data_IF_116293173260
#
_entry.id   IF_116293173260
#
_cell.length_a   1.000
_cell.length_b   1.000
_cell.length_c   1.000
_cell.angle_alpha   90.00
_cell.angle_beta   90.00
_cell.angle_gamma   90.00
#
_symmetry.space_group_name_H-M   'P 1'
#
loop_
_entity.id
_entity.type
_entity.pdbx_description
1 polymer ?
#
# COMPACT_ATOMS: atom_id res chain seq x y z
N UNK A 1 15.23 -4.74 -1.70
CA UNK A 1 13.69 -4.13 -1.63
C UNK A 1 13.62 -2.73 -1.39
N UNK A 2 13.00 -1.43 -2.14
CA UNK A 2 12.94 -0.29 -1.65
C UNK A 2 11.57 -0.12 -0.95
N UNK A 3 11.44 0.97 -0.09
CA UNK A 3 10.62 1.24 0.64
C UNK A 3 9.08 0.85 -0.28
N UNK A 4 9.31 1.04 -2.00
CA UNK A 4 7.85 1.55 -2.24
C UNK A 4 7.38 0.12 -2.69
N UNK A 5 8.75 -0.96 -3.12
CA UNK A 5 7.90 -2.41 -3.39
C UNK A 5 7.43 -2.75 -2.09
N UNK A 6 7.87 -2.65 -0.43
CA UNK A 6 7.58 -3.09 0.12
C UNK A 6 6.05 -2.58 0.77
N UNK A 7 5.64 -1.07 0.52
CA UNK A 7 4.59 -0.86 0.25
C UNK A 7 3.38 -1.56 -0.80
N UNK A 8 3.61 -1.72 -1.87
CA UNK A 8 3.17 -2.54 -2.80
C UNK A 8 3.21 -4.23 -2.29
N UNK A 9 3.70 -4.45 -1.67
CA UNK A 9 3.82 -5.89 -0.99
C UNK A 9 2.64 -5.99 -0.06
N UNK A 10 2.95 -5.31 0.73
CA UNK A 10 2.16 -5.12 2.07
C UNK A 10 0.95 -4.73 1.32
N UNK A 11 0.00 -3.82 0.42
CA UNK A 11 -0.78 -3.55 0.20
C UNK A 11 -1.61 -4.92 -0.79
N UNK A 12 -0.78 -5.87 -1.53
CA UNK A 12 -1.08 -7.15 -1.61
C UNK A 12 -1.69 -7.78 -1.23
N UNK A 13 -0.62 -8.43 0.30
CA UNK A 13 -0.72 -9.00 1.07
C UNK A 13 -2.23 -8.86 2.18
N UNK A 14 -2.35 -7.67 2.24
CA UNK A 14 -3.84 -7.11 2.52
C UNK A 14 -5.02 -7.59 2.06
N UNK A 15 -4.97 -7.48 0.80
CA UNK A 15 -5.85 -7.51 -0.31
C UNK A 15 -6.57 -8.77 -0.20
N UNK A 16 -4.98 -10.07 -0.73
CA UNK A 16 -5.32 -11.43 -0.08
C UNK A 16 -5.44 -11.54 0.86
N UNK A 17 -5.48 -11.16 2.20
CA UNK A 17 -5.77 -12.06 2.98
C UNK A 17 -7.65 -11.78 3.47
N UNK A 18 -7.93 -10.94 2.89
CA UNK A 18 -9.03 -10.50 2.92
C UNK A 18 -10.34 -10.68 1.85
N UNK A 19 -9.46 -10.82 0.86
CA UNK A 19 -10.40 -11.84 -0.78
C UNK A 19 -10.97 -9.95 -0.90
N UNK A 20 -10.51 -8.66 -1.15
CA UNK A 20 -10.16 -7.44 -1.42
C UNK A 20 -9.78 -7.41 -3.14
N UNK A 21 -10.86 -7.34 -3.87
CA UNK A 21 -10.17 -6.86 -5.51
C UNK A 21 -9.30 -5.64 -5.28
N UNK A 22 -8.19 -5.25 -6.15
CA UNK A 22 -8.40 -3.95 -6.67
C UNK A 22 -9.06 -3.17 -6.75
N UNK A 23 -10.17 -3.66 -7.18
CA UNK A 23 -11.51 -2.61 -7.85
C UNK A 23 -12.29 -2.38 -6.61
N UNK A 24 -12.37 -2.93 -5.76
CA UNK A 24 -13.39 -2.94 -4.52
C UNK A 24 -12.18 -1.72 -3.64
N UNK A 25 -11.00 -2.23 -3.14
CA UNK A 25 -9.93 -1.11 -2.80
C UNK A 25 -10.03 0.21 -2.97
N UNK A 26 -9.77 0.31 -4.12
CA UNK A 26 -10.63 2.19 -5.19
C UNK A 26 -11.49 2.27 -4.69
N UNK A 27 -12.49 2.02 -4.28
CA UNK A 27 -13.85 2.64 -4.71
C UNK A 27 -14.08 2.53 -3.14
N UNK A 28 -13.99 1.57 -2.51
CA UNK A 28 -14.12 1.66 -0.71
C UNK A 28 -12.86 2.97 -0.04
N UNK A 29 -11.82 3.38 -0.68
CA UNK A 29 -11.14 4.37 -0.21
C UNK A 29 -10.90 6.01 -0.77
N UNK A 30 -11.68 5.66 -2.15
CA UNK A 30 -12.19 7.17 -2.34
C UNK A 30 -10.80 7.16 -3.11
N UNK A 31 -9.99 6.16 -3.81
CA UNK A 31 -8.41 6.83 -4.81
C UNK A 31 -8.98 6.14 -6.15
N UNK A 32 -8.82 6.96 -7.36
CA UNK A 32 -8.93 6.10 -8.50
C UNK A 32 -8.08 5.14 -8.78
N UNK A 33 -9.20 4.44 -10.03
CA UNK A 33 -8.50 2.74 -10.21
C UNK A 33 -6.93 2.96 -10.81
N UNK A 34 -6.67 3.76 -11.64
CA UNK A 34 -5.65 4.16 -12.10
C UNK A 34 -4.41 4.58 -10.89
N UNK A 35 -4.73 5.34 -10.23
CA UNK A 35 -3.66 5.41 -9.33
C UNK A 35 -3.42 3.88 -8.42
N UNK A 36 -4.28 3.51 -7.98
CA UNK A 36 -4.21 2.13 -7.13
C UNK A 36 -3.68 0.86 -8.24
N UNK A 37 -3.78 0.91 -9.30
CA UNK A 37 -3.13 0.01 -9.88
C UNK A 37 -1.38 0.41 -10.35
N UNK A 38 -1.55 1.63 -10.43
CA UNK A 38 0.30 2.30 -10.56
C UNK A 38 1.04 2.00 -9.25
N UNK A 39 0.06 1.89 -8.14
CA UNK A 39 0.95 1.56 -7.21
C UNK A 39 1.04 -0.36 -6.78
N UNK A 40 -0.04 -0.62 -7.26
CA UNK A 40 0.08 -2.37 -7.21
C UNK A 40 1.18 -3.10 -8.33
N UNK A 41 1.15 -1.95 -9.34
CA UNK A 41 2.07 -2.56 -10.63
C UNK A 41 3.67 -1.84 -10.31
N UNK A 42 4.19 -1.31 -9.50
CA UNK A 42 4.94 -0.69 -9.38
C UNK A 42 5.59 0.49 -9.97
N UNK A 43 4.41 0.89 -10.75
CA UNK A 43 4.93 1.92 -11.70
C UNK A 43 4.84 3.47 -10.65
N UNK A 44 3.99 3.14 -9.67
CA UNK A 44 4.48 4.67 -8.55
C UNK A 44 5.46 3.94 -8.26
N UNK A 45 6.45 5.68 -8.20
CA UNK A 45 7.67 5.67 -7.37
C UNK A 45 7.49 6.42 -5.52
N UNK A 46 7.08 7.07 -5.28
CA UNK A 46 6.14 7.50 -4.41
C UNK A 46 5.04 7.92 -4.01
N UNK A 47 4.07 6.51 -3.39
CA UNK A 47 2.96 6.91 -3.45
C UNK A 47 2.47 8.00 -2.00
N UNK A 48 1.71 9.14 -2.28
CA UNK A 48 1.67 9.74 -1.26
C UNK A 48 0.78 9.46 0.10
N UNK A 49 1.64 9.60 1.14
CA UNK A 49 0.80 9.25 2.72
C UNK A 49 -0.08 9.31 2.85
N UNK A 50 -1.02 10.25 2.20
CA UNK A 50 -2.48 10.64 2.30
C UNK A 50 -3.11 9.85 1.66
N UNK A 51 -2.35 9.51 0.11
CA UNK A 51 -3.66 8.10 -0.15
C UNK A 51 -3.14 6.90 0.57
N UNK A 52 -2.36 6.65 0.80
CA UNK A 52 -1.91 5.30 1.35
C UNK A 52 -2.62 5.19 2.47
N UNK A 53 -2.99 6.40 3.19
CA UNK A 53 -3.96 6.40 4.42
C UNK A 53 -5.24 6.17 4.24
N UNK A 54 -5.83 6.37 3.03
CA UNK A 54 -7.19 6.40 2.30
C UNK A 54 -7.13 4.47 2.35
N UNK A 55 -6.42 3.97 1.63
CA UNK A 55 -5.69 2.51 1.43
C UNK A 55 -6.32 1.85 3.04
N UNK A 56 -5.28 2.33 3.74
CA UNK A 56 -5.02 1.93 4.99
C UNK A 56 -6.68 1.99 5.95
N UNK A 57 -7.53 2.78 5.74
CA UNK A 57 -9.09 3.16 5.95
C UNK A 57 -10.26 2.23 5.36
N UNK A 58 -10.12 1.78 4.19
CA UNK A 58 -10.28 0.85 3.38
C UNK A 58 -9.98 -0.82 4.08
N UNK A 59 -9.08 -0.82 4.32
CA UNK A 59 -8.80 -1.86 5.30
C UNK A 59 -9.12 -1.52 7.17
N UNK A 60 -9.90 -0.93 6.96
CA UNK A 60 -9.83 -0.53 8.98
C UNK A 60 -8.69 -0.17 9.75
N UNK A 61 -7.69 -0.12 8.98
CA UNK A 61 -6.32 -0.03 9.71
C UNK A 61 -5.96 1.64 10.10
N UNK A 62 -4.85 1.63 10.76
CA UNK A 62 -3.87 2.82 11.37
C UNK A 62 -3.24 2.53 9.70
N UNK A 63 -2.31 3.82 9.76
CA UNK A 63 -1.00 3.78 9.26
C UNK A 63 0.15 2.93 9.92
N UNK A 64 0.03 2.93 11.23
CA UNK A 64 0.91 3.00 12.10
C UNK A 64 0.94 1.19 12.52
N UNK A 65 -0.31 0.60 12.02
CA UNK A 65 -0.81 -1.00 12.03
C UNK A 65 -0.12 -1.63 10.64
N UNK A 66 -0.51 -0.50 9.54
CA UNK A 66 0.05 -0.93 7.97
C UNK A 66 1.33 -1.39 8.05
N UNK A 67 2.48 -0.39 8.64
CA UNK A 67 4.07 -0.23 8.39
C UNK A 67 4.39 -0.95 9.83
N UNK A 68 3.31 -1.97 10.83
CA UNK A 68 3.86 -2.69 12.09
C UNK A 68 4.17 -4.27 11.07
N UNK A 69 4.39 -4.15 9.76
CA UNK A 69 5.10 -5.47 9.16
C UNK A 69 6.32 -5.44 9.06
N UNK A 70 6.82 -6.98 9.33
CA UNK A 70 8.03 -7.88 9.34
C UNK A 70 9.26 -6.81 8.16
N UNK A 71 7.75 -6.88 6.59
CA UNK A 71 8.66 -6.59 5.71
C UNK A 71 9.71 -4.80 5.45
N UNK A 72 9.00 -3.60 6.90
CA UNK A 72 9.35 -2.99 6.65
C UNK A 72 10.85 -2.74 7.92
N UNK A 73 10.62 -3.60 8.72
CA UNK A 73 11.82 -4.02 9.73
C UNK A 73 13.50 -4.37 9.15
N UNK A 74 13.61 -4.64 8.27
CA UNK A 74 14.44 -5.11 7.10
C UNK A 74 14.68 -4.75 6.02
N UNK A 75 14.60 -3.11 5.70
CA UNK A 75 14.64 -2.41 4.79
C UNK A 75 16.03 -1.72 5.02
N UNK A 76 16.61 -1.45 3.60
CA UNK A 76 17.97 -1.06 3.58
C UNK A 76 17.86 0.73 3.97
N UNK A 77 18.64 1.19 3.92
CA UNK A 77 19.13 2.43 4.12
C UNK A 77 18.68 3.18 2.07
N UNK A 78 18.04 4.49 2.35
CA UNK A 78 17.66 4.56 0.59
C UNK A 78 18.45 5.91 0.62
N UNK A 79 19.62 6.35 1.27
CA UNK A 79 20.32 7.25 1.39
C UNK A 79 21.40 7.15 0.06
N UNK A 80 21.51 8.23 -0.54
CA UNK A 80 22.77 7.76 -1.95
C UNK A 80 23.68 9.10 -1.94
#
# INVERSE_FOLDING_TARGET
MTVCEAVRQRLNDLCRERDITTNALSLDAGVPQSTVKSIMNGESKNPGIVTLKKLCDSFGITLGQFFSSEIFDTLEQEIQ
#
